data_IF_960670354791
#
_entry.id   IF_960670354791
#
_cell.length_a   1.000
_cell.length_b   1.000
_cell.length_c   1.000
_cell.angle_alpha   90.00
_cell.angle_beta   90.00
_cell.angle_gamma   90.00
#
_symmetry.space_group_name_H-M   'P 1'
#
loop_
_entity.id
_entity.type
_entity.pdbx_description
1 polymer ?
#
# COMPACT_ATOMS: atom_id res chain seq x y z
N UNK A 1 -11.14 -33.47 4.32
CA UNK A 1 -12.13 -33.17 4.78
C UNK A 1 -11.23 -31.06 4.90
N UNK A 2 -11.71 -30.31 3.94
CA UNK A 2 -11.67 -29.03 4.45
C UNK A 2 -12.95 -28.82 4.81
N UNK A 3 -12.73 -28.29 5.76
CA UNK A 3 -13.90 -27.57 6.73
C UNK A 3 -13.78 -25.85 6.09
N UNK A 4 -14.51 -25.68 4.91
CA UNK A 4 -14.88 -24.50 4.62
C UNK A 4 -15.89 -23.87 4.95
N UNK A 5 -16.04 -23.17 6.03
CA UNK A 5 -16.74 -22.89 6.88
C UNK A 5 -17.52 -20.96 5.86
N UNK A 6 -18.54 -21.14 5.78
CA UNK A 6 -19.38 -20.16 5.08
C UNK A 6 -18.74 -19.22 5.61
N UNK A 7 -17.79 -18.26 4.67
CA UNK A 7 -17.62 -16.90 5.44
C UNK A 7 -16.12 -16.67 4.90
N UNK A 8 -14.96 -17.65 4.89
CA UNK A 8 -13.91 -17.99 4.62
C UNK A 8 -13.57 -17.52 3.03
N UNK A 9 -14.15 -17.46 1.98
CA UNK A 9 -14.09 -17.13 1.09
C UNK A 9 -14.01 -15.34 0.94
N UNK A 10 -14.87 -15.31 1.54
CA UNK A 10 -14.65 -13.29 1.65
C UNK A 10 -13.58 -12.60 2.16
N UNK A 11 -13.07 -13.58 3.48
CA UNK A 11 -11.69 -13.65 3.94
C UNK A 11 -10.56 -13.53 2.99
N UNK A 12 -10.41 -14.09 2.40
CA UNK A 12 -9.66 -14.69 1.00
C UNK A 12 -9.50 -13.60 -0.10
N UNK A 13 -11.20 -13.54 -0.43
CA UNK A 13 -11.44 -12.49 -1.75
C UNK A 13 -10.48 -10.86 -1.34
N UNK A 14 -10.87 -10.60 -0.22
CA UNK A 14 -10.67 -9.01 0.19
C UNK A 14 -8.66 -9.27 0.47
N UNK A 15 -8.08 -10.14 0.80
CA UNK A 15 -6.74 -10.25 1.11
C UNK A 15 -6.03 -10.49 -0.09
N UNK A 16 -6.20 -10.83 -1.06
CA UNK A 16 -5.70 -11.23 -2.45
C UNK A 16 -6.04 -9.75 -2.98
N UNK A 17 -7.12 -9.36 -3.19
CA UNK A 17 -7.49 -7.80 -3.76
C UNK A 17 -6.45 -6.97 -2.82
N UNK A 18 -6.75 -6.51 -1.80
CA UNK A 18 -5.72 -5.94 -1.01
C UNK A 18 -3.91 -5.87 -1.80
N UNK A 19 -3.63 -7.61 -1.44
CA UNK A 19 -2.15 -7.85 -2.09
C UNK A 19 -2.08 -6.94 -3.20
N UNK A 20 -2.71 -7.28 -4.37
CA UNK A 20 -3.01 -7.14 -5.72
C UNK A 20 -2.31 -5.50 -5.67
N UNK A 21 -3.49 -4.83 -4.82
CA UNK A 21 -3.93 -2.84 -4.90
C UNK A 21 -2.70 -2.88 -4.40
N UNK A 22 -2.00 -3.17 -3.15
CA UNK A 22 -0.45 -2.50 -2.36
C UNK A 22 0.36 -3.06 -3.22
N UNK A 23 0.48 -4.21 -3.80
CA UNK A 23 1.56 -4.92 -4.55
C UNK A 23 1.63 -4.00 -5.80
N UNK A 24 0.50 -3.33 -6.66
CA UNK A 24 1.18 -2.25 -7.60
C UNK A 24 1.40 -1.19 -7.13
N UNK A 25 0.59 -0.31 -6.18
CA UNK A 25 1.18 0.52 -5.40
C UNK A 25 2.83 0.61 -5.46
N UNK A 26 3.16 -0.05 -4.41
CA UNK A 26 4.85 -0.36 -4.44
C UNK A 26 5.31 -0.17 -5.43
N UNK A 27 5.34 -0.96 -6.51
CA UNK A 27 5.65 -1.01 -8.08
C UNK A 27 5.79 0.35 -8.88
N UNK A 28 4.89 0.97 -8.67
CA UNK A 28 4.38 2.60 -9.41
C UNK A 28 5.06 3.38 -8.54
N UNK A 29 5.07 3.18 -7.07
CA UNK A 29 5.92 4.00 -5.90
C UNK A 29 7.19 4.02 -6.59
N UNK A 30 8.09 2.91 -6.87
CA UNK A 30 9.64 2.20 -7.69
C UNK A 30 10.03 2.75 -8.79
N UNK A 31 8.86 2.90 -9.51
CA UNK A 31 8.91 3.85 -10.91
C UNK A 31 9.03 5.01 -11.07
N UNK A 32 8.36 5.71 -10.43
CA UNK A 32 8.18 6.77 -10.32
C UNK A 32 9.08 7.75 -9.28
N UNK A 33 9.53 6.93 -8.11
CA UNK A 33 10.19 7.63 -7.05
C UNK A 33 11.38 7.07 -7.96
N UNK A 34 12.22 6.42 -8.76
CA UNK A 34 13.41 6.38 -9.76
C UNK A 34 13.47 7.63 -10.54
N UNK A 35 12.00 7.87 -11.35
CA UNK A 35 11.92 9.38 -11.97
C UNK A 35 12.17 10.46 -11.57
N UNK A 36 11.71 10.57 -10.37
CA UNK A 36 11.93 12.06 -9.52
C UNK A 36 13.05 12.12 -8.61
N UNK A 37 13.93 10.52 -8.35
CA UNK A 37 15.02 10.98 -7.90
C UNK A 37 16.15 11.16 -8.86
N UNK A 38 16.09 11.45 -10.11
CA UNK A 38 16.47 11.69 -11.16
C UNK A 38 16.67 13.12 -11.28
N UNK A 39 15.60 13.72 -11.09
CA UNK A 39 14.94 15.48 -11.31
C UNK A 39 15.86 16.14 -10.36
N UNK A 40 16.37 15.81 -8.96
CA UNK A 40 17.25 16.14 -8.20
C UNK A 40 16.76 17.23 -7.23
N UNK A 41 15.50 17.36 -6.97
CA UNK A 41 14.50 18.42 -6.51
C UNK A 41 14.01 17.28 -4.94
N UNK A 42 14.58 17.55 -4.03
CA UNK A 42 14.02 16.52 -2.75
C UNK A 42 13.02 17.04 -2.49
N UNK A 43 12.15 18.78 -2.79
CA UNK A 43 11.01 18.64 -2.51
C UNK A 43 9.29 18.14 -3.42
N UNK A 44 10.46 17.93 -4.36
CA UNK A 44 9.17 16.72 -5.82
C UNK A 44 9.39 15.61 -5.28
N UNK A 45 10.58 14.97 -4.60
CA UNK A 45 10.10 13.42 -3.86
C UNK A 45 9.29 13.46 -2.77
N UNK A 46 9.64 14.14 -1.86
CA UNK A 46 8.62 14.15 -1.04
C UNK A 46 7.08 14.48 -0.97
N UNK A 47 6.81 15.05 -1.89
CA UNK A 47 5.52 15.81 -2.57
C UNK A 47 4.60 14.61 -3.05
N UNK A 48 5.83 13.71 -4.44
CA UNK A 48 5.14 12.54 -4.21
C UNK A 48 5.24 11.45 -3.39
N UNK A 49 5.83 11.24 -2.51
CA UNK A 49 6.29 10.16 -1.55
C UNK A 49 4.29 10.60 -0.61
N UNK A 50 4.76 11.86 -0.06
CA UNK A 50 2.77 11.92 0.22
C UNK A 50 2.11 11.73 -0.26
N UNK A 51 1.69 11.92 -2.16
CA UNK A 51 0.50 11.48 -2.34
C UNK A 51 0.58 10.53 -2.36
N UNK A 52 1.61 9.58 -2.23
CA UNK A 52 1.36 7.91 -2.72
C UNK A 52 1.14 7.40 -1.29
N UNK A 53 1.07 7.70 -0.73
CA UNK A 53 0.71 7.56 0.79
C UNK A 53 -1.10 7.28 1.03
N UNK A 54 -1.14 9.16 1.01
CA UNK A 54 -3.00 9.57 0.60
C UNK A 54 -3.50 8.40 -0.66
N UNK A 55 -2.87 8.06 -1.44
CA UNK A 55 -3.50 7.49 -2.54
C UNK A 55 -3.81 5.66 -1.97
N UNK A 56 -2.95 5.70 -1.23
CA UNK A 56 -3.21 4.25 -0.90
C UNK A 56 -3.98 4.05 0.63
N UNK A 57 -3.89 4.95 1.25
CA UNK A 57 -4.71 5.27 2.38
C UNK A 57 -6.19 5.80 2.07
N UNK A 58 -6.53 5.85 0.95
CA UNK A 58 -7.91 5.88 -0.38
C UNK A 58 -8.45 4.94 -0.58
N UNK A 59 -7.44 4.05 -1.44
CA UNK A 59 -7.45 2.61 -1.50
C UNK A 59 -7.82 1.39 -0.44
N UNK A 60 -7.56 2.00 0.45
CA UNK A 60 -7.26 0.61 1.29
C UNK A 60 -8.74 1.41 1.97
N UNK A 61 -9.29 1.80 2.50
CA UNK A 61 -10.60 2.62 2.84
C UNK A 61 -11.72 2.53 1.90
N UNK A 62 -11.43 2.76 0.33
CA UNK A 62 -12.58 1.65 -0.71
C UNK A 62 -12.60 0.67 -0.62
N UNK A 63 -11.14 -0.08 -0.07
CA UNK A 63 -11.95 -1.59 -0.28
C UNK A 63 -12.24 -2.26 0.90
N UNK A 64 -12.01 -1.63 1.87
CA UNK A 64 -12.71 -1.67 3.38
C UNK A 64 -14.59 -1.67 2.84
N UNK A 65 -14.47 -0.44 2.61
CA UNK A 65 -15.86 0.40 2.22
C UNK A 65 -16.94 -0.46 1.03
N UNK A 66 -16.08 -1.31 0.32
CA UNK A 66 -16.47 -2.13 -0.56
C UNK A 66 -17.11 -3.27 -0.52
N UNK A 67 -16.06 -4.04 0.38
CA UNK A 67 -15.94 -5.12 0.83
C UNK A 67 -17.23 -5.09 1.97
N UNK A 68 -17.17 -4.46 2.87
CA UNK A 68 -18.44 -3.89 3.90
C UNK A 68 -20.18 -3.89 3.60
N UNK A 69 -19.75 -3.31 2.02
CA UNK A 69 -21.28 -3.34 1.07
C UNK A 69 -21.47 -4.14 1.05
N UNK A 70 -20.96 -5.58 0.13
CA UNK A 70 -20.88 -6.89 -0.66
C UNK A 70 -21.61 -7.72 0.56
N UNK A 71 -20.56 -8.13 1.62
CA UNK A 71 -20.82 -9.08 2.17
C UNK A 71 -20.89 -9.09 3.34
N UNK A 72 -21.80 -7.60 3.94
CA UNK A 72 -22.33 -7.74 5.08
C UNK A 72 -21.61 -8.60 6.64
N UNK A 73 -20.49 -8.58 6.56
CA UNK A 73 -19.45 -9.31 7.80
C UNK A 73 -20.44 -8.81 8.99
N UNK A 74 -21.49 -9.66 9.71
CA UNK A 74 -21.99 -9.42 10.86
C UNK A 74 -20.49 -9.17 12.00
N UNK A 75 -19.46 -9.66 12.12
CA UNK A 75 -17.72 -9.70 12.74
C UNK A 75 -16.79 -8.75 11.95
N UNK A 76 -16.18 -7.65 12.59
CA UNK A 76 -15.39 -6.85 11.96
C UNK A 76 -14.02 -7.57 11.82
N UNK A 77 -14.04 -8.76 12.18
CA UNK A 77 -12.35 -9.46 12.11
C UNK A 77 -11.67 -9.98 11.18
N UNK A 78 -12.43 -9.37 10.04
CA UNK A 78 -11.83 -9.03 8.30
C UNK A 78 -11.13 -8.17 8.27
N UNK A 79 -10.94 -6.89 9.28
CA UNK A 79 -10.20 -6.02 9.17
C UNK A 79 -8.89 -6.12 9.61
N UNK A 80 -8.19 -7.61 10.96
CA UNK A 80 -7.03 -7.81 10.66
C UNK A 80 -6.26 -8.06 9.61
N UNK A 81 -6.43 -8.92 9.22
CA UNK A 81 -5.69 -9.43 7.69
C UNK A 81 -5.56 -8.46 6.99
N UNK A 82 -6.79 -7.59 6.41
CA UNK A 82 -6.07 -6.18 5.68
C UNK A 82 -5.11 -5.95 6.34
N UNK A 83 -5.24 -5.57 7.44
CA UNK A 83 -4.45 -4.32 8.41
C UNK A 83 -2.96 -4.74 8.30
N UNK A 84 -2.41 -6.13 8.61
CA UNK A 84 -1.32 -6.72 8.48
C UNK A 84 -0.69 -6.52 7.27
N UNK A 85 -1.39 -6.87 6.03
CA UNK A 85 -1.11 -6.82 4.85
C UNK A 85 -0.95 -5.05 4.45
N UNK A 86 -1.76 -4.30 4.64
CA UNK A 86 -1.38 -3.11 4.51
C UNK A 86 -0.15 -2.79 5.20
N UNK A 87 -0.17 -2.98 6.48
CA UNK A 87 1.31 -2.66 7.12
C UNK A 87 2.94 -3.51 7.18
N UNK A 88 2.62 -4.56 6.21
CA UNK A 88 3.57 -5.19 5.41
C UNK A 88 3.89 -4.30 4.25
N UNK A 89 3.08 -3.91 3.65
CA UNK A 89 3.49 -3.17 1.94
C UNK A 89 3.33 -1.68 2.31
N UNK A 90 3.08 -1.01 3.94
CA UNK A 90 3.84 -0.26 3.82
C UNK A 90 5.01 0.05 4.78
N UNK A 91 5.74 -0.79 5.26
CA UNK A 91 7.06 -1.27 5.19
C UNK A 91 7.72 -0.91 3.84
N UNK A 92 7.88 -1.86 3.75
CA UNK A 92 8.17 -2.42 1.90
C UNK A 92 8.40 -0.77 1.28
N UNK A 93 6.86 -0.40 1.09
CA UNK A 93 6.74 1.37 0.03
C UNK A 93 8.05 2.17 0.83
N UNK A 94 7.99 2.36 2.46
CA UNK A 94 8.86 3.41 3.19
C UNK A 94 10.31 2.90 2.77
N UNK A 95 10.59 1.66 2.85
CA UNK A 95 11.88 1.47 2.95
C UNK A 95 12.71 1.25 1.30
N UNK A 96 11.50 1.32 0.62
CA UNK A 96 11.74 1.23 -1.36
C UNK A 96 12.10 2.93 -1.19
N UNK A 97 11.22 3.62 -0.95
CA UNK A 97 11.36 5.46 -0.99
C UNK A 97 12.32 5.97 -0.07
N UNK A 98 13.27 5.45 1.12
CA UNK A 98 14.03 5.79 1.52
C UNK A 98 15.30 5.50 0.94
N UNK A 99 15.22 4.39 0.46
CA UNK A 99 16.64 3.85 -0.79
C UNK A 99 16.65 4.79 -1.92
N UNK A 100 15.63 5.38 -2.16
CA UNK A 100 16.06 6.08 -3.16
C UNK A 100 15.96 7.57 -3.14
N UNK A 101 15.23 7.70 -1.89
CA UNK A 101 15.97 9.40 -1.64
C UNK A 101 17.43 8.77 -1.58
N UNK A 102 18.10 8.46 -0.95
CA UNK A 102 19.66 8.57 -0.54
C UNK A 102 20.32 8.28 -1.59
N UNK A 103 19.63 7.90 -2.73
CA UNK A 103 20.71 7.57 -3.88
C UNK A 103 20.58 9.03 -4.59
N UNK A 104 19.55 9.69 -4.25
CA UNK A 104 19.65 11.48 -4.38
C UNK A 104 21.05 12.12 -4.90
N UNK A 105 21.97 12.48 -5.39
CA UNK A 105 23.15 13.13 -5.33
C UNK A 105 23.38 14.60 -4.90
N UNK A 106 22.33 14.66 -4.53
CA UNK A 106 22.16 16.04 -3.35
C UNK A 106 22.48 16.30 -1.77
N UNK A 107 22.71 15.15 -1.40
CA UNK A 107 22.86 14.97 0.12
C UNK A 107 24.58 15.24 0.02
N UNK A 108 25.46 16.18 -0.43
CA UNK A 108 26.65 16.98 -0.18
C UNK A 108 26.40 17.92 0.50
N UNK A 109 26.50 18.42 1.69
CA UNK A 109 26.83 19.95 2.74
C UNK A 109 25.55 20.70 2.39
N UNK A 110 24.60 20.70 3.17
CA UNK A 110 24.60 22.25 3.60
C UNK A 110 24.35 22.33 5.29
#
# INVERSE_FOLDING_TARGET
MHVVLPGSEAFSDLSVNACIAFGGIVIMAYFLGKRVAMSGARYVFIRMTIMLIFVKMFIGVGLVVYHVRIVLPENKLFIIPFLIIYLIFTIFEIYVLEKLGRIQPGQKAQ
#
